data_IF_221807648948
#
_entry.id   IF_221807648948
#
_cell.length_a   1.000
_cell.length_b   1.000
_cell.length_c   1.000
_cell.angle_alpha   90.00
_cell.angle_beta   90.00
_cell.angle_gamma   90.00
#
_symmetry.space_group_name_H-M   'P 1'
#
loop_
_entity.id
_entity.type
_entity.pdbx_description
1 polymer ?
#
# COMPACT_ATOMS: atom_id res chain seq x y z
N UNK A 1 -31.28 18.09 14.97
CA UNK A 1 -30.17 17.88 13.89
C UNK A 1 -28.65 17.73 14.71
N UNK A 2 -28.69 16.02 13.60
CA UNK A 2 -27.08 15.52 14.00
C UNK A 2 -26.54 16.20 13.35
N UNK A 3 -25.30 16.86 13.65
CA UNK A 3 -24.09 17.32 13.47
C UNK A 3 -23.46 16.31 12.72
N UNK A 4 -23.42 16.07 11.05
CA UNK A 4 -22.48 15.03 10.60
C UNK A 4 -20.64 15.54 10.44
N UNK A 5 -20.60 15.37 11.90
CA UNK A 5 -19.05 15.32 11.83
C UNK A 5 -17.54 15.13 10.36
N UNK A 6 -18.23 15.25 9.47
CA UNK A 6 -17.26 15.33 7.93
C UNK A 6 -15.80 14.48 8.70
N UNK A 7 -15.50 13.51 8.78
CA UNK A 7 -14.29 12.63 8.79
C UNK A 7 -13.05 13.57 8.31
N UNK A 8 -12.74 14.54 8.89
CA UNK A 8 -11.38 14.87 8.36
C UNK A 8 -10.26 13.80 8.42
N UNK A 9 -9.34 13.51 7.73
CA UNK A 9 -8.23 12.94 7.81
C UNK A 9 -7.08 13.73 8.85
N UNK A 10 -6.99 12.94 9.80
CA UNK A 10 -6.22 13.16 10.81
C UNK A 10 -5.09 14.13 10.05
N UNK A 11 -4.80 15.49 11.16
CA UNK A 11 -3.76 16.67 10.14
C UNK A 11 -2.02 16.25 10.06
N UNK A 12 -1.80 14.98 11.04
CA UNK A 12 -0.95 14.24 10.43
C UNK A 12 -0.34 13.68 8.99
N UNK A 13 -1.70 13.09 8.27
CA UNK A 13 -1.86 12.77 7.11
C UNK A 13 -1.85 13.88 6.01
N UNK A 14 -2.28 14.97 5.91
CA UNK A 14 -2.43 16.29 5.25
C UNK A 14 -1.07 16.54 4.85
N UNK A 15 -0.26 16.29 5.51
CA UNK A 15 1.24 16.68 5.33
C UNK A 15 2.17 15.68 5.00
N UNK A 16 1.21 14.93 4.41
CA UNK A 16 2.39 13.34 3.85
C UNK A 16 3.19 13.78 2.66
N UNK A 17 4.53 13.47 2.66
CA UNK A 17 4.98 14.17 1.15
C UNK A 17 4.24 12.84 0.60
N UNK A 18 4.38 13.19 -1.16
CA UNK A 18 3.52 12.32 -1.95
C UNK A 18 4.93 11.24 -1.80
N UNK A 19 3.72 10.34 -1.52
CA UNK A 19 4.86 8.86 -1.66
C UNK A 19 5.48 9.12 -3.49
N UNK A 20 6.89 9.01 -3.37
CA UNK A 20 7.51 9.13 -4.72
C UNK A 20 7.69 7.36 -5.43
N UNK A 21 5.86 7.83 -6.03
CA UNK A 21 5.50 6.17 -6.76
C UNK A 21 6.13 5.46 -7.34
N UNK A 22 7.68 5.91 -7.58
CA UNK A 22 8.38 4.68 -8.53
C UNK A 22 9.22 3.63 -7.69
N UNK A 23 8.30 3.53 -6.90
CA UNK A 23 10.08 2.93 -5.77
C UNK A 23 8.97 0.91 -5.93
N UNK A 24 8.05 1.09 -6.10
CA UNK A 24 7.05 -0.13 -5.91
C UNK A 24 6.31 -0.74 -6.93
N UNK A 25 6.93 -1.26 -7.92
CA UNK A 25 6.13 -2.66 -8.68
C UNK A 25 5.36 -3.62 -6.96
N UNK A 26 4.22 -3.71 -7.24
CA UNK A 26 3.95 -4.09 -6.18
C UNK A 26 3.95 -5.86 -6.08
N UNK A 27 3.64 -6.58 -7.20
CA UNK A 27 3.71 -8.25 -6.86
C UNK A 27 4.87 -9.10 -7.56
N UNK A 28 5.42 -8.36 -8.43
CA UNK A 28 6.47 -8.90 -9.55
C UNK A 28 7.58 -8.92 -8.55
N UNK A 29 7.66 -7.59 -7.84
CA UNK A 29 9.08 -7.51 -6.83
C UNK A 29 8.80 -7.95 -5.42
N UNK A 30 7.77 -7.76 -4.70
CA UNK A 30 7.09 -8.62 -3.34
C UNK A 30 6.04 -9.25 -3.80
N UNK A 31 6.25 -10.43 -3.58
CA UNK A 31 5.18 -11.49 -3.62
C UNK A 31 4.34 -11.51 -2.18
N UNK A 32 5.11 -11.38 -1.56
CA UNK A 32 5.12 -11.70 -0.30
C UNK A 32 4.25 -10.34 0.72
N UNK A 33 4.40 -9.02 -0.20
CA UNK A 33 3.89 -7.58 0.49
C UNK A 33 2.67 -7.06 -0.54
N UNK A 34 1.33 -6.47 0.54
CA UNK A 34 0.54 -6.09 -0.56
C UNK A 34 0.91 -4.58 0.11
N UNK A 35 0.99 -3.14 -0.83
CA UNK A 35 0.65 -1.84 -0.44
C UNK A 35 -1.55 -1.60 -0.12
N UNK A 36 -1.15 -1.49 1.06
CA UNK A 36 -2.97 -0.64 1.01
C UNK A 36 -2.92 0.77 1.66
N UNK A 37 -3.60 1.33 0.72
CA UNK A 37 -4.00 2.41 1.18
C UNK A 37 -4.01 3.01 2.55
N UNK A 38 -3.90 3.97 3.05
CA UNK A 38 -3.94 4.41 4.24
C UNK A 38 -5.35 4.83 4.78
N UNK A 39 -6.19 5.53 4.03
CA UNK A 39 -7.84 5.36 4.25
C UNK A 39 -8.15 4.12 4.94
N UNK A 40 -7.85 3.17 4.13
CA UNK A 40 -8.16 1.58 4.38
C UNK A 40 -8.05 0.82 5.49
N UNK A 41 -6.46 0.92 6.06
CA UNK A 41 -5.96 1.00 7.35
C UNK A 41 -6.32 1.84 8.24
N UNK A 42 -7.01 3.21 8.28
CA UNK A 42 -7.44 3.92 9.23
C UNK A 42 -9.63 3.80 8.84
N UNK A 43 -9.90 2.58 8.33
CA UNK A 43 -11.37 3.08 7.96
C UNK A 43 -11.79 2.84 9.07
N UNK A 44 -13.15 3.30 9.26
CA UNK A 44 -14.17 3.52 10.16
C UNK A 44 -15.23 2.56 9.95
N UNK A 45 -15.65 1.61 10.95
CA UNK A 45 -16.61 0.44 10.54
C UNK A 45 -17.48 0.67 12.05
N UNK A 46 -18.76 0.18 11.43
CA UNK A 46 -19.85 0.32 11.85
C UNK A 46 -20.35 -0.67 12.19
N UNK A 47 -20.26 -1.41 13.55
CA UNK A 47 -20.58 -3.17 13.89
C UNK A 47 -19.34 -3.59 14.30
N UNK A 48 -19.19 -4.69 14.31
CA UNK A 48 -18.52 -5.98 14.24
C UNK A 48 -16.98 -6.00 13.36
N UNK A 49 -15.70 -5.35 13.85
CA UNK A 49 -14.51 -5.73 12.79
C UNK A 49 -13.50 -6.58 13.11
N UNK A 50 -13.21 -7.57 12.78
CA UNK A 50 -12.44 -8.27 13.51
C UNK A 50 -11.38 -8.80 12.72
N UNK A 51 -10.34 -9.70 13.56
CA UNK A 51 -8.50 -9.75 12.90
C UNK A 51 -8.93 -10.73 11.69
N UNK A 52 -9.85 -11.19 11.86
CA UNK A 52 -10.28 -12.28 10.61
C UNK A 52 -10.65 -11.44 9.25
N UNK A 53 -11.48 -10.47 9.73
CA UNK A 53 -11.89 -9.79 8.20
C UNK A 53 -10.71 -9.13 7.84
N UNK A 54 -10.25 -8.39 8.64
CA UNK A 54 -8.89 -7.17 7.84
C UNK A 54 -7.66 -8.57 7.37
N UNK A 55 -7.28 -9.71 7.83
CA UNK A 55 -6.57 -10.63 7.25
C UNK A 55 -7.12 -11.58 5.91
N UNK A 56 -8.64 -11.90 6.05
CA UNK A 56 -8.99 -11.97 4.79
C UNK A 56 -9.18 -11.01 4.14
N UNK A 57 -9.48 -9.62 4.04
CA UNK A 57 -9.59 -8.86 3.15
C UNK A 57 -8.01 -8.83 2.70
N UNK A 58 -6.99 -9.06 2.88
CA UNK A 58 -5.52 -8.86 2.36
C UNK A 58 -5.05 -9.86 1.40
N UNK A 59 -5.49 -10.74 1.99
CA UNK A 59 -5.70 -12.28 1.07
C UNK A 59 -6.29 -11.90 0.08
N UNK A 60 -7.10 -11.84 -0.20
CA UNK A 60 -8.46 -11.52 -1.01
C UNK A 60 -7.66 -10.41 -2.27
N UNK A 61 -7.34 -8.96 -1.24
CA UNK A 61 -6.25 -7.73 -1.93
C UNK A 61 -5.03 -8.59 -3.04
N UNK A 62 -4.19 -9.22 -2.32
CA UNK A 62 -3.55 -10.13 -2.75
C UNK A 62 -3.33 -10.69 -3.71
N UNK A 63 -4.51 -11.56 -3.52
CA UNK A 63 -5.08 -12.51 -4.73
C UNK A 63 -5.05 -11.59 -5.85
N UNK A 64 -6.01 -10.89 -5.77
CA UNK A 64 -6.26 -10.04 -6.91
C UNK A 64 -5.06 -9.23 -7.46
N UNK A 65 -4.25 -8.76 -6.62
CA UNK A 65 -3.47 -7.66 -6.83
C UNK A 65 -3.23 -7.54 -8.84
N UNK A 66 -2.40 -8.24 -8.97
CA UNK A 66 -1.97 -8.18 -10.74
C UNK A 66 -3.34 -8.13 -11.58
N UNK A 67 -4.49 -8.23 -11.24
CA UNK A 67 -6.12 -8.16 -12.00
C UNK A 67 -6.71 -7.04 -11.66
N UNK A 68 -6.11 -5.97 -10.50
CA UNK A 68 -7.28 -5.06 -10.11
C UNK A 68 -7.52 -4.35 -11.09
N UNK A 69 -6.90 -4.18 -12.10
CA UNK A 69 -7.25 -2.97 -13.27
C UNK A 69 -7.85 -3.40 -14.39
N UNK A 70 -7.96 -5.19 -14.42
CA UNK A 70 -8.44 -5.65 -15.47
C UNK A 70 -10.13 -5.79 -15.45
N UNK A 71 -10.57 -6.15 -16.78
CA UNK A 71 -11.69 -6.24 -16.90
C UNK A 71 -12.67 -7.30 -16.57
N UNK A 72 -12.65 -7.93 -15.64
CA UNK A 72 -12.82 -9.23 -15.10
C UNK A 72 -13.59 -8.72 -14.02
N UNK A 73 -15.06 -9.45 -14.13
CA UNK A 73 -15.97 -8.66 -13.14
C UNK A 73 -15.77 -9.23 -11.71
N UNK A 74 -14.98 -10.71 -11.89
CA UNK A 74 -14.69 -11.04 -10.62
C UNK A 74 -13.83 -11.87 -10.32
N UNK A 75 -12.57 -11.16 -9.24
CA UNK A 75 -11.57 -12.42 -8.90
C UNK A 75 -12.00 -13.36 -8.20
N UNK A 76 -11.05 -15.18 -7.88
CA UNK A 76 -11.60 -15.99 -7.65
C UNK A 76 -10.37 -16.43 -6.34
N UNK A 77 -10.39 -17.16 -5.44
CA UNK A 77 -9.76 -17.49 -4.36
C UNK A 77 -10.45 -18.54 -3.56
N UNK A 78 -9.17 -19.58 -3.30
CA UNK A 78 -9.96 -20.97 -3.04
C UNK A 78 -9.91 -20.69 -1.47
N UNK A 79 -11.15 -21.21 -0.92
CA UNK A 79 -11.58 -21.59 0.81
C UNK A 79 -10.17 -22.35 1.55
N UNK A 80 -10.00 -23.46 0.43
CA UNK A 80 -8.78 -24.24 1.19
C UNK A 80 -7.36 -23.64 0.65
N UNK A 81 -7.69 -22.81 0.25
CA UNK A 81 -6.31 -21.81 0.32
C UNK A 81 -5.68 -21.04 1.17
N UNK A 82 -6.89 -20.36 1.70
CA UNK A 82 -7.33 -19.62 2.90
C UNK A 82 -6.70 -20.08 3.83
N UNK A 83 -7.79 -21.30 4.30
CA UNK A 83 -7.51 -21.87 5.25
C UNK A 83 -6.25 -22.43 5.53
N UNK A 84 -4.90 -22.88 4.46
CA UNK A 84 -4.26 -23.30 4.17
C UNK A 84 -3.08 -22.10 4.88
N UNK A 85 -3.15 -21.20 4.53
CA UNK A 85 -2.83 -19.72 4.39
C UNK A 85 -2.51 -19.63 6.42
N UNK A 86 -3.83 -19.45 6.63
CA UNK A 86 -4.07 -19.26 8.01
C UNK A 86 -3.69 -20.62 9.15
N UNK A 87 -3.58 -21.91 8.70
CA UNK A 87 -2.84 -22.44 9.59
C UNK A 87 -1.53 -22.92 9.37
N UNK A 88 -0.77 -21.98 8.64
CA UNK A 88 0.51 -21.97 7.99
C UNK A 88 1.03 -21.01 8.86
N UNK A 89 1.05 -20.01 8.96
CA UNK A 89 1.27 -18.42 9.29
C UNK A 89 0.41 -17.90 10.58
N UNK A 90 -0.86 -18.50 10.92
CA UNK A 90 -1.18 -18.01 12.07
C UNK A 90 -2.26 -19.03 12.69
N UNK A 91 -2.78 -19.18 14.04
CA UNK A 91 -3.31 -19.30 14.98
C UNK A 91 -4.52 -19.17 14.90
N UNK A 92 -6.04 -19.85 13.98
CA UNK A 92 -7.40 -20.05 13.27
C UNK A 92 -7.80 -19.42 14.42
N UNK A 93 -7.96 -17.86 14.58
CA UNK A 93 -9.34 -17.54 15.25
C UNK A 93 -10.54 -17.55 14.65
N UNK A 94 -10.53 -18.60 13.76
CA UNK A 94 -12.12 -18.74 13.10
C UNK A 94 -12.98 -19.52 14.11
N UNK A 95 -12.49 -18.88 15.35
CA UNK A 95 -13.78 -19.53 16.52
C UNK A 95 -14.23 -20.42 16.91
N UNK A 96 -13.24 -21.60 16.92
CA UNK A 96 -13.07 -22.91 17.51
C UNK A 96 -12.91 -23.00 18.99
N UNK A 97 -12.53 -22.09 19.83
CA UNK A 97 -12.67 -21.76 20.93
C UNK A 97 -14.06 -21.84 21.61
N UNK A 98 -15.10 -22.81 21.74
CA UNK A 98 -16.05 -23.33 22.06
C UNK A 98 -17.11 -23.64 21.57
N UNK A 99 -17.21 -23.42 20.30
CA UNK A 99 -18.70 -23.65 19.73
C UNK A 99 -18.63 -24.49 18.15
N UNK A 100 -18.28 -25.66 18.60
CA UNK A 100 -18.56 -26.84 17.30
C UNK A 100 -20.07 -26.93 17.92
N UNK A 101 -20.78 -26.18 16.59
CA UNK A 101 -22.69 -26.53 16.62
C UNK A 101 -22.34 -28.04 16.01
N UNK A 102 -23.54 -28.93 17.25
CA UNK A 102 -23.50 -30.29 17.11
C UNK A 102 -23.86 -30.72 16.15
N UNK A 103 -22.91 -31.20 14.94
CA UNK A 103 -23.41 -32.48 13.98
C UNK A 103 -23.02 -31.08 12.42
N UNK A 104 -21.76 -30.42 13.23
CA UNK A 104 -20.77 -29.94 11.60
C UNK A 104 -19.88 -30.28 11.96
N UNK A 105 -18.99 -30.61 10.90
CA UNK A 105 -17.57 -30.72 10.87
C UNK A 105 -16.33 -29.02 11.28
N UNK A 106 -15.10 -29.66 11.53
CA UNK A 106 -14.59 -28.39 11.84
C UNK A 106 -14.30 -27.64 10.20
N UNK A 107 -14.35 -28.10 9.25
CA UNK A 107 -14.30 -27.69 7.87
C UNK A 107 -15.64 -26.25 7.58
N UNK A 108 -16.38 -27.38 8.27
CA UNK A 108 -17.68 -26.39 7.82
C UNK A 108 -17.87 -25.47 8.70
N UNK A 109 -17.49 -25.45 9.98
CA UNK A 109 -17.63 -24.16 10.66
C UNK A 109 -16.07 -23.30 10.19
N UNK A 110 -15.53 -23.49 9.94
CA UNK A 110 -14.07 -22.66 9.30
C UNK A 110 -15.03 -22.28 8.04
N UNK A 111 -15.31 -22.59 7.16
CA UNK A 111 -15.89 -21.75 5.95
C UNK A 111 -16.90 -21.09 6.25
N UNK A 112 -18.02 -21.44 6.80
CA UNK A 112 -19.25 -20.68 7.33
C UNK A 112 -18.59 -19.36 7.97
N UNK A 113 -17.47 -18.95 9.06
CA UNK A 113 -16.72 -18.38 9.48
C UNK A 113 -16.04 -17.16 8.88
N UNK A 114 -15.46 -17.61 7.37
CA UNK A 114 -14.88 -17.69 6.45
C UNK A 114 -16.38 -16.43 5.72
N UNK A 115 -17.29 -17.06 5.21
CA UNK A 115 -18.22 -16.05 4.31
C UNK A 115 -18.87 -15.55 5.36
N UNK A 116 -18.58 -15.35 6.77
CA UNK A 116 -19.68 -14.41 7.75
C UNK A 116 -18.79 -13.21 7.16
N UNK A 117 -17.43 -12.86 7.64
CA UNK A 117 -16.42 -12.41 7.18
C UNK A 117 -16.47 -11.76 6.33
N UNK A 118 -16.39 -12.14 5.34
CA UNK A 118 -17.24 -11.95 3.24
C UNK A 118 -18.14 -11.09 3.47
N UNK A 119 -19.43 -11.61 4.17
CA UNK A 119 -20.28 -10.77 4.48
C UNK A 119 -20.23 -9.28 4.88
N UNK A 120 -19.18 -9.38 6.32
CA UNK A 120 -18.81 -8.38 6.83
C UNK A 120 -18.13 -6.76 6.23
N UNK A 121 -17.12 -7.75 5.50
CA UNK A 121 -16.64 -6.80 4.46
C UNK A 121 -17.23 -6.31 3.16
N UNK A 122 -18.25 -7.26 2.83
CA UNK A 122 -19.46 -6.33 1.85
C UNK A 122 -19.97 -5.28 2.57
N UNK A 123 -20.57 -5.36 3.37
CA UNK A 123 -21.24 -4.11 4.50
C UNK A 123 -20.38 -2.93 5.17
N UNK A 124 -18.86 -3.41 4.97
CA UNK A 124 -18.25 -2.13 5.39
C UNK A 124 -17.48 -1.15 4.41
N UNK A 125 -17.81 -0.16 4.66
CA UNK A 125 -17.20 1.22 3.63
C UNK A 125 -16.35 1.49 4.16
N UNK A 126 -15.89 2.56 2.94
CA UNK A 126 -13.97 2.93 3.04
C UNK A 126 -14.68 4.75 2.34
N UNK A 127 -13.80 5.46 3.43
CA UNK A 127 -14.04 6.56 2.33
C UNK A 127 -12.52 7.14 2.17
N UNK A 128 -12.42 7.73 1.20
CA UNK A 128 -11.25 8.64 0.36
C UNK A 128 -11.35 10.06 -0.29
N UNK A 129 -10.55 10.65 0.18
CA UNK A 129 -10.33 11.72 -1.13
C UNK A 129 -9.37 12.08 -2.00
N UNK A 130 -9.39 12.87 -2.76
CA UNK A 130 -8.36 13.00 -3.83
C UNK A 130 -8.52 14.06 -4.24
N UNK A 131 -7.61 14.69 -5.00
CA UNK A 131 -8.16 16.31 -5.94
C UNK A 131 -9.19 16.47 -6.39
N UNK A 132 -9.84 15.50 -7.15
CA UNK A 132 -11.34 16.02 -7.96
C UNK A 132 -12.39 15.22 -7.16
N UNK A 133 -11.72 14.29 -6.54
CA UNK A 133 -13.40 13.44 -6.03
C UNK A 133 -13.02 13.05 -4.66
N UNK A 134 -14.51 13.34 -4.30
CA UNK A 134 -14.45 12.16 -3.00
C UNK A 134 -15.22 11.05 -2.89
N UNK A 135 -15.07 10.05 -2.24
CA UNK A 135 -15.14 8.73 -2.99
C UNK A 135 -15.86 7.75 -1.65
N UNK A 136 -16.76 6.95 -1.95
CA UNK A 136 -16.69 5.77 -0.59
C UNK A 136 -17.70 4.63 -1.47
N UNK A 137 -17.06 3.43 -1.44
CA UNK A 137 -16.96 2.05 -1.44
C UNK A 137 -16.73 0.83 -0.33
N UNK A 138 -17.77 -0.21 -0.97
CA UNK A 138 -17.57 -1.23 0.18
C UNK A 138 -15.86 -2.02 0.35
N UNK A 139 -15.57 -2.19 1.05
CA UNK A 139 -14.30 -2.77 1.36
C UNK A 139 -13.94 -4.17 0.11
N UNK A 140 -15.28 -4.87 -0.14
CA UNK A 140 -15.61 -5.69 -1.31
C UNK A 140 -16.85 -5.38 -2.06
N UNK A 141 -16.88 -4.98 -2.82
CA UNK A 141 -18.22 -4.62 -3.99
C UNK A 141 -19.48 -5.51 -3.98
N UNK A 142 -18.89 -6.49 -4.06
CA UNK A 142 -19.77 -8.15 -3.92
C UNK A 142 -18.76 -9.56 -3.88
N UNK A 143 -19.67 -10.14 -3.53
CA UNK A 143 -19.24 -11.95 -3.31
C UNK A 143 -20.23 -12.55 -3.29
N UNK A 144 -19.85 -13.77 -4.30
CA UNK A 144 -20.69 -14.65 -4.21
C UNK A 144 -19.99 -15.90 -3.98
N UNK A 145 -20.87 -16.52 -3.64
CA UNK A 145 -20.36 -18.37 -2.82
C UNK A 145 -21.07 -19.76 -3.59
N UNK A 146 -20.79 -20.24 -4.23
CA UNK A 146 -21.20 -21.13 -4.79
C UNK A 146 -22.40 -21.66 -3.74
N UNK A 147 -23.57 -22.47 -4.58
CA UNK A 147 -24.30 -23.70 -3.24
C UNK A 147 -23.44 -24.32 -3.18
N UNK A 148 -22.95 -25.03 -4.24
CA UNK A 148 -22.25 -26.16 -4.40
C UNK A 148 -20.66 -25.78 -4.07
N UNK A 149 -20.42 -25.09 -2.94
CA UNK A 149 -19.15 -24.16 -2.74
C UNK A 149 -18.24 -25.64 -1.71
N UNK A 150 -18.64 -26.27 -1.42
CA UNK A 150 -18.30 -27.86 -0.93
C UNK A 150 -17.46 -29.08 -2.24
N UNK A 151 -17.70 -28.60 -3.75
CA UNK A 151 -17.70 -28.93 -4.14
C UNK A 151 -15.99 -28.07 -5.35
N UNK A 152 -16.75 -27.00 -5.45
CA UNK A 152 -15.63 -26.12 -5.92
C UNK A 152 -14.90 -24.94 -5.14
N UNK A 153 -14.79 -25.04 -3.87
CA UNK A 153 -14.41 -24.38 -2.92
C UNK A 153 -13.68 -23.24 -3.44
N UNK A 154 -14.28 -22.19 -3.96
CA UNK A 154 -14.14 -20.86 -4.09
C UNK A 154 -15.20 -19.98 -3.79
N UNK A 155 -14.28 -18.74 -3.33
CA UNK A 155 -15.37 -17.47 -3.40
C UNK A 155 -15.03 -17.06 -4.71
N UNK A 156 -15.95 -16.00 -5.03
CA UNK A 156 -15.90 -14.69 -6.12
C UNK A 156 -16.06 -13.88 -5.76
N UNK A 157 -15.05 -12.67 -5.86
CA UNK A 157 -15.28 -11.17 -5.58
C UNK A 157 -14.97 -10.52 -5.94
N UNK A 158 -15.34 -9.37 -6.21
CA UNK A 158 -15.30 -8.07 -6.88
C UNK A 158 -14.59 -6.76 -6.11
N UNK A 159 -14.00 -5.87 -6.57
CA UNK A 159 -13.84 -4.27 -5.93
C UNK A 159 -14.38 -3.27 -6.24
N UNK A 160 -14.72 -1.97 -5.70
CA UNK A 160 -15.37 -1.10 -6.16
C UNK A 160 -14.15 -0.38 -7.27
N UNK A 161 -14.16 -0.12 -9.07
CA UNK A 161 -13.53 0.64 -9.58
C UNK A 161 -12.40 1.61 -9.28
N UNK A 162 -13.55 2.28 -8.30
CA UNK A 162 -12.92 3.58 -7.68
C UNK A 162 -12.31 3.01 -6.56
N UNK A 163 -12.33 2.04 -5.84
CA UNK A 163 -11.67 1.37 -4.76
C UNK A 163 -10.00 1.15 -5.46
N UNK A 164 -10.43 0.39 -6.42
CA UNK A 164 -9.06 -0.23 -7.15
C UNK A 164 -8.05 0.95 -7.55
N UNK A 165 -9.01 1.76 -8.10
CA UNK A 165 -7.25 2.88 -8.38
C UNK A 165 -6.92 3.53 -7.29
N UNK A 166 -7.60 3.89 -5.96
CA UNK A 166 -7.25 4.32 -5.00
C UNK A 166 -6.34 3.63 -4.40
N UNK A 167 -6.30 1.93 -4.56
CA UNK A 167 -5.61 0.94 -4.42
C UNK A 167 -3.72 0.89 -4.96
N UNK A 168 -4.44 1.01 -6.41
CA UNK A 168 -3.59 1.09 -7.41
C UNK A 168 -2.01 2.16 -7.19
N UNK A 169 -3.07 3.55 -7.07
CA UNK A 169 -1.92 4.73 -7.48
C UNK A 169 -2.49 5.73 -5.89
N UNK A 170 -1.80 4.58 -4.43
CA UNK A 170 -2.18 5.63 -3.34
C UNK A 170 -1.45 6.74 -3.12
N UNK A 171 -1.97 7.83 -2.63
CA UNK A 171 -1.30 8.85 -2.25
C UNK A 171 -0.09 8.31 -0.77
N UNK A 172 -1.03 7.88 -0.09
CA UNK A 172 -0.03 7.15 0.78
C UNK A 172 -0.34 5.71 1.18
N UNK A 173 0.47 4.76 2.00
CA UNK A 173 0.21 3.28 1.56
C UNK A 173 0.69 2.88 3.15
N UNK A 174 0.76 2.10 3.36
CA UNK A 174 1.47 0.76 4.49
C UNK A 174 1.72 -0.27 3.24
N UNK A 175 3.30 -1.10 3.31
CA UNK A 175 3.54 -2.20 2.60
C UNK A 175 3.39 -3.15 3.45
N UNK A 176 2.56 -3.63 3.54
CA UNK A 176 2.01 -4.99 4.72
C UNK A 176 2.75 -6.17 4.12
N UNK A 177 3.70 -7.32 5.14
CA UNK A 177 3.88 -8.11 5.00
C UNK A 177 2.91 -9.16 5.37
N UNK A 178 2.14 -9.80 4.41
CA UNK A 178 0.97 -10.89 4.52
C UNK A 178 1.37 -12.00 6.30
N UNK A 179 2.05 -12.78 5.25
CA UNK A 179 2.36 -13.45 6.85
C UNK A 179 2.60 -13.11 7.86
N UNK A 180 3.52 -11.60 8.03
CA UNK A 180 2.93 -11.09 9.65
C UNK A 180 1.77 -10.84 10.02
N UNK A 181 0.86 -10.10 8.93
CA UNK A 181 -0.65 -9.94 9.25
C UNK A 181 -1.37 -10.87 9.47
N UNK A 182 -1.06 -12.13 8.64
CA UNK A 182 -1.57 -13.52 9.48
C UNK A 182 -1.15 -14.24 10.69
N UNK A 183 0.19 -14.26 10.99
CA UNK A 183 0.71 -14.50 12.37
C UNK A 183 0.36 -13.51 13.32
N UNK A 184 -0.14 -12.37 13.21
CA UNK A 184 -0.76 -11.33 14.52
C UNK A 184 -2.22 -12.05 15.17
N UNK A 185 -2.43 -12.23 16.33
CA UNK A 185 -3.64 -12.54 16.62
C UNK A 185 -4.82 -11.44 16.91
N UNK A 186 -4.04 -9.91 17.61
CA UNK A 186 -5.09 -9.13 18.14
C UNK A 186 -5.73 -8.51 17.17
N UNK A 187 -6.82 -8.45 17.03
CA UNK A 187 -7.60 -6.60 15.92
C UNK A 187 -6.03 -5.76 16.34
N UNK A 188 -5.87 -5.20 17.95
CA UNK A 188 -4.95 -4.48 17.86
C UNK A 188 -3.95 -3.91 17.41
N UNK A 189 -2.96 -5.25 17.47
CA UNK A 189 -2.08 -5.66 16.36
C UNK A 189 -2.07 -5.71 15.27
N UNK A 190 -2.71 -6.16 14.81
CA UNK A 190 -3.12 -6.07 13.17
C UNK A 190 -3.15 -4.52 12.71
N UNK A 191 -3.87 -3.79 13.02
CA UNK A 191 -4.47 -2.67 12.95
C UNK A 191 -3.43 -1.60 13.47
N UNK A 192 -3.16 -1.83 14.20
CA UNK A 192 -1.24 -1.47 14.76
C UNK A 192 -0.09 -1.19 13.62
N UNK A 193 0.02 -2.69 13.17
CA UNK A 193 1.30 -3.14 12.78
C UNK A 193 1.04 -2.22 10.82
N UNK A 194 -0.32 -2.40 10.93
CA UNK A 194 -0.45 -1.52 9.47
C UNK A 194 -0.47 0.00 9.44
N UNK A 195 -0.42 0.55 10.49
CA UNK A 195 -0.81 1.63 10.68
C UNK A 195 1.07 1.95 10.96
N UNK A 196 1.67 1.38 11.61
CA UNK A 196 3.25 1.46 11.72
C UNK A 196 4.05 1.53 10.72
N UNK A 197 3.65 0.46 9.93
CA UNK A 197 4.38 0.08 8.42
C UNK A 197 4.45 0.94 7.50
N UNK A 198 3.06 2.36 7.58
CA UNK A 198 3.12 3.36 6.45
C UNK A 198 4.30 4.50 7.56
N UNK A 199 4.77 4.42 8.97
CA UNK A 199 5.47 5.16 9.56
C UNK A 199 7.14 5.02 9.33
N UNK A 200 7.34 3.71 9.08
CA UNK A 200 8.82 2.75 9.40
C UNK A 200 9.98 3.42 8.25
N UNK A 201 9.19 4.16 7.02
CA UNK A 201 10.02 4.51 6.17
C UNK A 201 10.29 5.67 5.99
N UNK A 202 9.35 6.75 7.22
CA UNK A 202 10.22 8.46 6.95
C UNK A 202 11.04 8.47 7.73
N UNK A 203 11.47 9.91 6.90
CA UNK A 203 12.79 10.47 7.82
C UNK A 203 12.96 10.19 9.66
N UNK A 204 11.86 10.20 10.11
CA UNK A 204 11.72 10.09 11.34
C UNK A 204 11.09 9.66 11.70
N UNK A 205 11.78 7.96 12.19
CA UNK A 205 10.35 6.70 12.39
C UNK A 205 10.28 6.96 13.72
N UNK A 206 9.49 7.61 13.78
CA UNK A 206 8.02 8.24 15.08
C UNK A 206 7.23 8.52 14.77
N UNK A 207 6.16 8.28 15.34
CA UNK A 207 4.65 9.74 15.11
C UNK A 207 4.00 9.57 16.74
N UNK A 208 3.64 10.61 16.66
CA UNK A 208 2.77 10.83 17.90
C UNK A 208 1.16 11.47 17.71
N UNK A 209 0.16 10.73 18.21
CA UNK A 209 -1.14 10.49 18.07
C UNK A 209 -2.01 10.64 19.45
N UNK A 210 -2.91 11.19 19.23
CA UNK A 210 -4.30 11.50 20.65
C UNK A 210 -4.63 9.85 21.13
N UNK A 211 -4.79 10.24 22.40
CA UNK A 211 -5.52 8.71 22.65
C UNK A 211 -6.83 8.65 22.44
N UNK A 212 -7.60 9.45 22.06
CA UNK A 212 -8.99 9.78 21.18
C UNK A 212 -8.25 9.40 19.59
N UNK A 213 -7.90 9.93 18.80
CA UNK A 213 -7.34 9.52 17.15
C UNK A 213 -7.13 7.66 17.51
N UNK A 214 -6.08 7.19 18.24
CA UNK A 214 -5.81 6.38 18.57
C UNK A 214 -7.02 5.50 18.88
N UNK A 215 -7.45 5.41 19.66
CA UNK A 215 -9.14 4.72 20.32
C UNK A 215 -9.73 4.50 19.01
N UNK A 216 -9.88 5.14 18.28
CA UNK A 216 -10.68 5.39 16.74
C UNK A 216 -9.95 4.37 16.00
N UNK A 217 -8.59 4.66 15.42
CA UNK A 217 -7.97 4.30 14.61
C UNK A 217 -8.31 2.44 15.23
N UNK A 218 -7.51 1.83 15.91
CA UNK A 218 -7.89 0.50 16.35
C UNK A 218 -9.33 0.29 16.63
N UNK A 219 -10.63 1.17 16.46
CA UNK A 219 -11.60 0.38 17.00
C UNK A 219 -11.58 -0.03 18.12
N UNK A 220 -11.42 0.61 19.35
CA UNK A 220 -11.56 0.43 20.94
C UNK A 220 -12.75 1.15 21.05
N UNK A 221 -14.17 0.37 21.79
CA UNK A 221 -15.41 0.48 21.72
C UNK A 221 -15.23 1.85 22.68
N UNK A 222 -16.25 2.91 22.90
CA UNK A 222 -16.35 3.98 23.60
C UNK A 222 -16.39 3.65 25.08
N UNK A 223 -16.74 2.43 25.28
CA UNK A 223 -17.43 2.11 27.01
C UNK A 223 -16.03 1.21 27.35
N UNK A 224 -15.28 0.60 26.78
CA UNK A 224 -13.77 -0.22 26.71
C UNK A 224 -12.53 0.94 27.61
N UNK A 225 -11.76 0.32 28.37
CA UNK A 225 -10.96 0.90 28.45
C UNK A 225 -10.75 2.70 28.69
N UNK A 226 -11.12 2.97 29.24
CA UNK A 226 -11.98 4.79 29.80
C UNK A 226 -10.28 5.43 29.88
N UNK A 227 -9.34 4.73 30.76
CA UNK A 227 -8.43 5.72 31.03
C UNK A 227 -7.07 4.92 30.72
N UNK A 228 -5.85 5.55 30.59
CA UNK A 228 -5.09 5.32 30.02
C UNK A 228 -4.19 4.15 30.61
N UNK A 229 -4.05 3.79 32.04
CA UNK A 229 -3.41 2.56 32.65
C UNK A 229 -4.30 1.19 31.99
N UNK A 230 -5.87 1.39 31.64
CA UNK A 230 -6.44 0.13 31.02
C UNK A 230 -6.05 0.25 29.77
N UNK A 231 -6.64 1.21 28.68
CA UNK A 231 -5.81 1.22 27.62
C UNK A 231 -4.60 0.48 27.34
N UNK A 232 -3.55 1.25 27.93
CA UNK A 232 -2.58 0.80 28.06
C UNK A 232 -2.01 -0.64 28.32
N UNK A 233 -2.93 -1.18 29.24
CA UNK A 233 -2.41 -2.42 29.36
C UNK A 233 -3.67 -3.78 28.90
N UNK A 234 -4.57 -3.41 28.04
CA UNK A 234 -5.33 -4.34 27.85
C UNK A 234 -5.28 -4.41 26.20
N UNK A 235 -4.43 -2.77 25.50
CA UNK A 235 -4.18 -3.00 23.75
C UNK A 235 -2.92 -2.03 23.36
N UNK A 236 -1.84 -0.82 24.25
CA UNK A 236 -1.00 -0.89 23.71
C UNK A 236 -0.37 -1.92 23.72
N UNK A 237 -0.15 -2.14 25.31
CA UNK A 237 1.29 -3.34 25.30
C UNK A 237 1.50 -4.26 24.70
N UNK A 238 -0.58 -5.08 24.62
CA UNK A 238 -0.41 -6.28 24.40
C UNK A 238 -0.03 -6.03 22.61
N UNK A 239 -0.47 -5.03 22.12
CA UNK A 239 0.12 -5.04 20.57
C UNK A 239 1.25 -4.85 20.20
N UNK A 240 1.99 -4.00 20.82
CA UNK A 240 3.51 -3.43 20.74
C UNK A 240 4.13 -5.05 21.10
N UNK A 241 3.83 -6.00 22.33
CA UNK A 241 4.31 -6.74 22.38
C UNK A 241 4.20 -7.95 21.11
N UNK A 242 2.74 -8.12 21.04
CA UNK A 242 3.00 -9.04 19.48
C UNK A 242 3.49 -8.66 18.39
N UNK A 243 3.78 -7.30 17.93
CA UNK A 243 3.94 -6.69 16.90
C UNK A 243 5.56 -7.07 17.03
N UNK A 244 6.38 -6.92 18.10
CA UNK A 244 7.72 -6.85 18.53
C UNK A 244 8.32 -8.81 18.51
N UNK A 245 7.45 -9.62 18.57
CA UNK A 245 7.83 -10.84 18.67
C UNK A 245 7.84 -11.46 17.17
N UNK A 246 7.48 -10.65 16.29
CA UNK A 246 7.38 -11.06 14.44
C UNK A 246 8.70 -9.36 13.99
N UNK A 247 9.15 -8.90 14.95
CA UNK A 247 10.17 -7.38 14.43
C UNK A 247 11.04 -7.90 13.46
N UNK A 248 11.90 -9.27 13.78
CA UNK A 248 12.69 -9.55 12.64
C UNK A 248 11.51 -9.45 10.85
N UNK A 249 10.41 -10.38 10.95
CA UNK A 249 9.88 -10.89 9.72
C UNK A 249 9.07 -9.81 9.64
N UNK A 250 8.20 -8.91 10.50
CA UNK A 250 7.73 -7.07 10.30
C UNK A 250 8.92 -6.78 9.76
N UNK A 251 9.89 -6.64 9.82
CA UNK A 251 11.03 -5.72 9.55
C UNK A 251 11.05 -4.42 9.93
N UNK A 252 10.80 -4.23 11.60
CA UNK A 252 10.86 -3.19 12.74
C UNK A 252 10.20 -3.50 13.73
N UNK A 253 10.85 -2.72 15.09
CA UNK A 253 10.58 -3.20 16.04
C UNK A 253 9.77 -2.03 16.64
N UNK A 254 9.28 -1.71 17.62
CA UNK A 254 7.98 -0.55 18.27
C UNK A 254 8.41 -0.19 19.80
N UNK A 255 8.34 0.70 19.95
CA UNK A 255 8.39 1.31 21.39
C UNK A 255 7.48 2.44 21.47
N UNK A 256 6.76 2.49 22.87
CA UNK A 256 5.89 3.55 23.06
C UNK A 256 5.96 4.31 24.05
N UNK A 257 5.85 5.56 24.30
CA UNK A 257 5.82 6.34 25.48
C UNK A 257 4.42 6.99 25.14
N UNK A 258 3.82 7.31 26.70
CA UNK A 258 2.42 8.18 26.92
C UNK A 258 2.89 9.54 27.14
N UNK A 259 2.86 10.18 26.65
CA UNK A 259 2.88 12.05 26.66
C UNK A 259 1.39 12.70 27.55
N UNK A 260 2.09 13.29 28.28
CA UNK A 260 0.95 14.39 29.04
C UNK A 260 0.50 15.55 28.69
N UNK A 261 -0.66 16.21 28.84
CA UNK A 261 -0.96 17.35 28.85
C UNK A 261 -1.60 18.04 30.08
N UNK A 262 -0.94 18.88 30.89
CA UNK A 262 -1.49 18.78 32.02
C UNK A 262 -0.71 17.71 33.20
N UNK A 263 -1.52 17.23 33.58
CA UNK A 263 -2.19 15.91 34.47
C UNK A 263 -1.83 14.76 33.92
N UNK A 264 -2.92 15.18 32.73
CA UNK A 264 -3.83 13.51 31.66
C UNK A 264 -2.86 13.34 31.11
N UNK A 265 -2.68 11.50 30.65
CA UNK A 265 -2.26 11.26 29.37
C UNK A 265 -3.27 11.57 28.08
N UNK A 266 -2.30 12.86 27.14
CA UNK A 266 -3.54 13.46 26.33
C UNK A 266 -2.79 12.20 24.46
N UNK A 267 -1.48 11.99 24.78
CA UNK A 267 -1.02 11.48 23.57
C UNK A 267 -0.19 9.75 23.96
N UNK A 268 -0.15 9.08 22.13
CA UNK A 268 1.12 8.24 22.44
C UNK A 268 2.11 8.30 21.64
N UNK A 269 3.65 8.73 21.96
CA UNK A 269 4.70 8.82 20.98
C UNK A 269 4.90 6.96 20.69
N UNK A 270 4.48 6.83 19.69
CA UNK A 270 5.50 5.51 18.78
C UNK A 270 6.71 5.53 18.38
N UNK A 271 8.09 5.10 18.72
CA UNK A 271 8.95 5.21 18.32
C UNK A 271 9.53 3.89 17.18
N UNK A 272 9.66 3.77 15.97
CA UNK A 272 10.40 2.74 15.14
C UNK A 272 11.69 2.67 15.06
N UNK A 273 12.13 1.35 14.91
CA UNK A 273 13.52 0.78 14.31
C UNK A 273 13.79 -0.32 13.65
N UNK A 274 14.17 -0.44 12.43
CA UNK A 274 13.98 -1.10 11.68
C UNK A 274 14.98 -2.29 11.77
N UNK A 275 14.59 -3.28 11.58
CA UNK A 275 15.51 -4.29 11.23
C UNK A 275 16.63 -4.79 10.27
N UNK A 276 18.26 -5.29 10.44
CA UNK A 276 18.55 -5.48 9.67
C UNK A 276 18.10 -5.72 8.43
N UNK A 277 17.47 -6.90 8.27
CA UNK A 277 16.57 -7.51 7.00
C UNK A 277 16.10 -6.68 6.35
N UNK A 278 15.13 -5.61 7.04
CA UNK A 278 15.04 -4.39 6.23
C UNK A 278 15.57 -3.42 5.57
N UNK A 279 16.49 -3.17 6.18
CA UNK A 279 17.43 -2.23 5.83
C UNK A 279 18.08 -2.86 4.73
N UNK A 280 18.93 -4.04 4.39
CA UNK A 280 19.34 -4.78 3.23
C UNK A 280 18.31 -4.76 2.56
N UNK A 281 16.75 -5.41 2.35
CA UNK A 281 16.12 -5.60 0.96
C UNK A 281 15.82 -3.84 0.58
N UNK A 282 15.88 -2.60 1.70
CA UNK A 282 15.42 -1.38 1.22
C UNK A 282 16.87 -0.72 0.59
N UNK A 283 17.58 -0.92 0.78
CA UNK A 283 19.01 -0.74 0.31
C UNK A 283 18.91 -1.73 -1.01
N UNK A 284 18.93 -2.92 -1.51
CA UNK A 284 18.28 -3.35 -3.18
C UNK A 284 17.85 -3.00 -3.92
N UNK A 285 16.47 -2.62 -3.19
CA UNK A 285 15.51 -2.33 -3.71
C UNK A 285 15.40 -0.81 -4.68
N UNK A 286 16.10 0.04 -3.63
CA UNK A 286 16.92 1.54 -4.22
C UNK A 286 17.59 1.42 -5.11
N UNK A 287 18.40 0.40 -4.84
CA UNK A 287 19.50 -0.11 -5.89
C UNK A 287 18.69 0.02 -7.11
N UNK A 288 17.83 -1.19 -7.20
CA UNK A 288 16.98 -0.72 -8.32
C UNK A 288 16.18 -0.54 -8.77
N UNK A 289 15.87 0.88 -8.38
CA UNK A 289 14.88 1.80 -8.60
C UNK A 289 15.58 2.44 -9.43
N UNK A 290 16.89 3.23 -8.87
CA UNK A 290 18.30 3.87 -9.13
C UNK A 290 18.29 3.38 -10.54
N UNK A 291 18.47 1.77 -10.84
CA UNK A 291 18.94 1.67 -11.96
C UNK A 291 17.62 1.21 -13.07
N UNK A 292 16.55 1.13 -12.66
CA UNK A 292 15.24 1.59 -13.60
C UNK A 292 14.99 3.09 -13.87
N UNK A 293 15.25 3.90 -12.68
CA UNK A 293 15.10 5.35 -13.41
C UNK A 293 16.38 6.04 -14.03
N UNK A 294 17.55 5.37 -14.64
CA UNK A 294 19.27 5.50 -15.15
C UNK A 294 18.69 4.48 -16.62
N UNK A 295 17.90 3.52 -16.92
CA UNK A 295 17.27 2.87 -17.63
C UNK A 295 15.76 4.05 -18.21
N UNK A 296 14.99 4.31 -17.60
CA UNK A 296 13.69 5.31 -18.19
C UNK A 296 14.16 6.45 -18.34
N UNK A 297 15.24 7.14 -19.33
CA UNK A 297 14.45 8.19 -19.72
C UNK A 297 13.41 7.96 -20.01
N UNK A 298 12.98 9.18 -20.58
CA UNK A 298 11.49 8.88 -20.99
C UNK A 298 11.02 7.73 -22.58
N UNK A 299 10.29 6.75 -21.82
CA UNK A 299 10.50 5.73 -22.73
C UNK A 299 9.85 6.54 -24.56
N UNK A 300 10.74 6.42 -24.80
CA UNK A 300 10.92 6.23 -26.40
C UNK A 300 9.76 5.28 -26.86
N UNK A 301 8.64 5.93 -26.71
CA UNK A 301 7.62 4.82 -27.81
C UNK A 301 8.41 4.84 -28.99
N UNK A 302 8.41 3.40 -28.99
CA UNK A 302 8.89 3.02 -30.82
C UNK A 302 7.85 3.47 -31.67
N UNK A 303 8.54 4.38 -31.98
CA UNK A 303 8.17 5.17 -32.94
C UNK A 303 7.80 6.77 -32.77
N UNK A 304 8.21 7.33 -31.50
CA UNK A 304 7.84 8.41 -31.35
C UNK A 304 9.22 9.31 -32.01
N UNK A 305 8.84 10.75 -32.59
CA UNK A 305 10.63 11.46 -32.79
C UNK A 305 10.68 11.56 -32.21
N UNK A 306 12.27 12.06 -31.45
CA UNK A 306 12.79 12.35 -30.37
C UNK A 306 12.12 13.86 -30.36
N UNK A 307 12.11 14.21 -29.42
CA UNK A 307 11.88 15.65 -29.18
C UNK A 307 12.67 16.57 -27.92
N UNK A 308 13.59 17.53 -28.37
CA UNK A 308 14.40 17.90 -27.12
C UNK A 308 13.12 18.94 -25.90
N UNK A 309 13.75 18.51 -24.75
CA UNK A 309 13.63 19.70 -23.87
C UNK A 309 13.88 21.26 -24.24
N UNK A 310 13.54 22.09 -23.59
CA UNK A 310 13.66 23.86 -23.86
C UNK A 310 14.67 24.25 -22.53
N UNK A 311 15.47 23.05 -22.31
CA UNK A 311 16.66 23.13 -21.96
C UNK A 311 17.62 22.66 -22.33
N UNK A 312 17.25 22.15 -23.45
CA UNK A 312 18.29 21.65 -24.32
C UNK A 312 18.48 22.32 -25.78
N UNK A 313 17.31 23.04 -26.16
CA UNK A 313 17.03 23.68 -27.14
C UNK A 313 18.07 24.67 -26.79
N UNK A 314 17.68 25.31 -25.44
CA UNK A 314 19.15 26.59 -24.55
C UNK A 314 20.29 26.18 -24.93
N UNK A 315 20.56 24.96 -24.31
CA UNK A 315 21.89 24.78 -24.42
C UNK A 315 22.96 24.84 -25.76
N UNK A 316 22.11 24.39 -26.80
CA UNK A 316 22.44 24.22 -28.23
C UNK A 316 22.73 26.16 -28.50
N UNK A 317 22.29 26.57 -28.42
CA UNK A 317 22.31 28.80 -28.44
C UNK A 317 24.04 28.35 -27.84
N UNK A 318 24.55 27.84 -27.33
CA UNK A 318 25.96 28.07 -26.70
C UNK A 318 27.07 26.49 -27.35
N UNK A 319 26.45 25.79 -27.81
CA UNK A 319 27.16 24.08 -28.42
C UNK A 319 27.42 24.54 -29.75
N UNK A 320 26.57 25.01 -30.52
CA UNK A 320 26.18 25.03 -32.16
C UNK A 320 25.84 26.96 -32.14
N UNK A 321 26.43 27.46 -31.93
CA UNK A 321 25.83 29.45 -32.35
C UNK A 321 25.92 29.24 -33.57
N UNK A 322 24.83 30.13 -34.15
CA UNK A 322 24.54 30.15 -35.99
C UNK A 322 23.69 29.43 -36.30
N UNK A 323 24.02 28.08 -35.88
CA UNK A 323 23.72 27.11 -36.56
C UNK A 323 21.45 27.04 -36.19
N UNK A 324 20.84 26.47 -37.45
CA UNK A 324 19.72 26.35 -37.22
C UNK A 324 19.34 25.14 -36.34
N UNK A 325 18.57 25.26 -35.40
CA UNK A 325 18.47 24.19 -33.87
C UNK A 325 16.97 23.19 -34.86
N UNK A 326 16.31 23.85 -35.57
CA UNK A 326 15.20 22.73 -36.07
C UNK A 326 15.95 22.16 -37.07
N UNK A 327 16.85 22.39 -38.39
CA UNK A 327 17.62 21.32 -39.21
C UNK A 327 18.63 20.57 -38.39
N UNK A 328 18.91 20.80 -37.34
CA UNK A 328 19.98 20.06 -36.66
C UNK A 328 18.65 18.81 -36.24
N UNK A 329 18.02 19.40 -35.52
CA UNK A 329 16.75 17.88 -35.18
C UNK A 329 16.58 17.14 -36.19
N UNK A 330 15.60 17.78 -37.27
CA UNK A 330 15.41 17.34 -38.17
C UNK A 330 16.56 15.72 -38.78
N UNK A 331 17.82 16.72 -38.59
CA UNK A 331 18.76 16.03 -39.52
C UNK A 331 19.01 14.79 -38.41
N UNK A 332 19.28 14.82 -37.26
CA UNK A 332 19.38 13.79 -36.06
C UNK A 332 18.32 12.94 -36.00
N UNK A 333 16.80 13.40 -36.21
CA UNK A 333 15.86 12.20 -36.38
C UNK A 333 16.23 11.63 -37.72
N UNK A 334 16.85 11.75 -38.66
CA UNK A 334 16.61 11.17 -39.85
C UNK A 334 17.80 10.17 -39.13
N UNK A 335 19.22 10.86 -38.97
CA UNK A 335 20.13 9.73 -38.64
C UNK A 335 20.33 9.15 -37.60
N UNK A 336 18.79 9.31 -36.81
CA UNK A 336 18.59 8.25 -35.57
C UNK A 336 17.54 7.16 -36.52
N UNK A 337 17.15 7.06 -36.84
CA UNK A 337 16.01 6.40 -38.19
C UNK A 337 16.98 4.78 -37.56
N UNK A 338 15.70 4.03 -37.32
CA UNK A 338 16.53 2.38 -37.45
C UNK A 338 17.62 2.33 -36.64
N UNK A 339 17.86 2.60 -35.91
CA UNK A 339 18.76 2.62 -34.36
C UNK A 339 18.07 2.58 -32.77
N UNK A 340 18.70 1.52 -31.95
CA UNK A 340 18.26 1.40 -30.91
C UNK A 340 18.14 3.32 -30.43
N UNK A 341 17.10 2.87 -29.49
CA UNK A 341 17.01 4.77 -28.61
C UNK A 341 18.42 4.26 -27.52
N UNK A 342 18.45 5.75 -27.88
CA UNK A 342 19.84 6.38 -26.91
C UNK A 342 19.19 5.78 -25.01
N UNK A 343 20.31 5.67 -24.70
CA UNK A 343 19.79 5.30 -22.87
C UNK A 343 19.92 7.12 -22.29
N UNK A 344 20.18 7.67 -23.06
CA UNK A 344 19.78 9.55 -22.52
C UNK A 344 19.98 10.33 -23.83
N UNK A 345 18.90 10.09 -24.32
CA UNK A 345 18.38 10.73 -25.44
C UNK A 345 18.79 12.42 -25.56
N UNK A 346 19.09 13.17 -24.66
CA UNK A 346 19.51 14.50 -24.87
C UNK A 346 20.60 14.27 -24.80
N UNK A 347 21.65 13.78 -24.02
CA UNK A 347 23.16 13.31 -24.39
C UNK A 347 23.57 13.27 -25.87
N UNK A 348 22.75 12.35 -25.96
CA UNK A 348 23.23 11.37 -27.50
C UNK A 348 22.98 12.73 -28.20
N UNK A 349 21.95 13.33 -28.56
CA UNK A 349 21.42 14.53 -29.66
C UNK A 349 22.76 15.36 -29.45
N UNK A 350 22.61 16.01 -28.19
CA UNK A 350 24.15 17.29 -27.62
C UNK A 350 25.32 16.35 -28.69
N UNK A 351 26.17 15.22 -28.02
CA UNK A 351 27.16 14.49 -28.37
C UNK A 351 27.05 14.44 -30.19
N UNK A 352 25.81 14.17 -30.59
CA UNK A 352 25.45 14.13 -32.03
C UNK A 352 25.84 15.30 -32.65
N UNK A 353 25.37 16.45 -32.03
CA UNK A 353 25.40 18.29 -32.62
C UNK A 353 26.69 18.10 -32.82
N UNK A 354 27.67 18.19 -31.51
CA UNK A 354 28.68 18.78 -30.76
C UNK A 354 29.34 18.16 -32.22
N UNK A 355 29.50 16.79 -32.84
CA UNK A 355 30.50 16.09 -33.69
C UNK A 355 30.12 16.66 -35.09
N UNK A 356 28.20 16.73 -35.32
CA UNK A 356 28.29 17.39 -36.64
C UNK A 356 28.65 18.91 -36.91
N UNK A 357 28.61 19.51 -35.99
CA UNK A 357 28.80 21.05 -36.33
C UNK A 357 30.87 21.54 -35.81
N UNK A 358 31.27 20.17 -35.31
CA UNK A 358 33.06 20.33 -34.74
C UNK A 358 33.97 21.14 -36.17
N UNK A 359 34.01 21.75 -35.73
CA UNK A 359 35.17 22.68 -37.04
C UNK A 359 34.11 22.91 -38.84
N UNK A 360 33.11 23.06 -38.71
CA UNK A 360 32.11 23.82 -39.85
C UNK A 360 31.56 24.97 -39.30
N UNK A 361 31.72 25.62 -40.51
CA UNK A 361 30.62 26.85 -40.57
C UNK A 361 29.38 26.92 -40.16
N UNK A 362 28.40 27.43 -39.56
CA UNK A 362 27.44 27.49 -39.56
C UNK A 362 26.37 28.19 -41.19
N UNK A 363 25.83 27.22 -41.66
CA UNK A 363 25.49 27.19 -43.19
C UNK A 363 24.20 27.99 -42.92
#
# INVERSE_FOLDING_TARGET
MTDSASAQLPLALKNTPKPTGDIWEPSKTHPATVPVPLPVVMVRVDGPFTALDRKLWLLMLHNAWDELDSDKPYHEISVAEILRLFRKFGRTDLGTRGTLKVGKSEEETESAALWESVRRLVKTTVEWEDEDYQGISALVSEALLSKRYRETGKIYYAFGKGLSKQILAPRAFARLRVHVVLALRSKYAVTLYEILEAYVNRRESSFTVTIEDFRLWLKVPEDAYADWKDLKRNVVMPAVGEINEHGEDGGFFVSYEGLREGKAFAKIKFTLSKSPARDDRDAVLQKKARRARSFTGPAATAGAAYEPSDAVLAQLRTIAPGWDRQALLAQYREWSKGKAPADKPHGAFIGWVKRVTKGKAAA
#
